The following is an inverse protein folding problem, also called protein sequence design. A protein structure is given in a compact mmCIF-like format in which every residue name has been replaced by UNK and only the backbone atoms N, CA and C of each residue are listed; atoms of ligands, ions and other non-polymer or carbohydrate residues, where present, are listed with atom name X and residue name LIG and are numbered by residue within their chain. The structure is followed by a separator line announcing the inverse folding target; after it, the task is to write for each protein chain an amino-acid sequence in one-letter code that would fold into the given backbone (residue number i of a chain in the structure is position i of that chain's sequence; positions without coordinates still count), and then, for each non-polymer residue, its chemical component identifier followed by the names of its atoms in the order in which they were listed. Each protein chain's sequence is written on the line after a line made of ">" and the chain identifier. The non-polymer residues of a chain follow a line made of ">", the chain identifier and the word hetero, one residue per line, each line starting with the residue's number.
data_IF_697582477020
#
_entry.id   IF_697582477020
#
_cell.length_a   1.000
_cell.length_b   1.000
_cell.length_c   1.000
_cell.angle_alpha   90.00
_cell.angle_beta   90.00
_cell.angle_gamma   90.00
#
_symmetry.space_group_name_H-M   'P 1'
#
loop_
_entity.id
_entity.type
_entity.pdbx_description
1 polymer ?
#
# COMPACT_ATOMS: atom_id res chain seq x y z
N UNK A 1 41.08 -55.53 -49.57
CA UNK A 1 40.12 -55.86 -48.44
C UNK A 1 41.48 -54.50 -47.28
N UNK A 2 40.84 -53.74 -47.36
CA UNK A 2 41.03 -52.62 -46.02
C UNK A 2 40.26 -51.90 -45.47
N UNK A 3 39.37 -52.32 -44.78
CA UNK A 3 38.53 -51.23 -44.05
C UNK A 3 38.52 -50.02 -43.73
N UNK A 4 37.97 -49.08 -44.03
CA UNK A 4 38.19 -47.41 -43.48
C UNK A 4 37.24 -47.76 -42.39
N UNK A 5 37.45 -47.09 -41.19
CA UNK A 5 36.62 -47.46 -39.99
C UNK A 5 36.26 -45.46 -40.18
N UNK A 6 34.78 -44.66 -40.21
CA UNK A 6 35.20 -43.84 -40.38
C UNK A 6 34.51 -43.41 -38.69
N UNK A 7 35.42 -42.90 -37.59
CA UNK A 7 34.83 -41.90 -36.49
C UNK A 7 34.41 -41.06 -36.21
N UNK A 8 33.38 -40.73 -35.90
CA UNK A 8 32.36 -39.68 -35.66
C UNK A 8 32.23 -39.63 -34.72
N UNK A 9 33.40 -38.07 -34.11
CA UNK A 9 33.24 -37.64 -33.28
C UNK A 9 32.04 -36.86 -32.74
N UNK A 10 30.70 -37.41 -31.43
CA UNK A 10 29.92 -36.88 -31.45
C UNK A 10 30.28 -35.71 -30.23
N UNK A 11 29.82 -34.59 -31.16
CA UNK A 11 29.88 -33.06 -30.19
C UNK A 11 28.93 -33.45 -29.46
N UNK A 12 28.99 -33.52 -27.69
CA UNK A 12 27.72 -33.06 -27.05
C UNK A 12 27.73 -31.63 -26.76
N UNK A 13 26.68 -31.09 -27.62
CA UNK A 13 26.47 -29.79 -26.95
C UNK A 13 25.78 -29.72 -25.65
N UNK A 14 26.38 -29.37 -24.73
CA UNK A 14 25.75 -29.14 -23.64
C UNK A 14 25.24 -27.79 -23.64
N UNK A 15 23.60 -28.06 -23.31
CA UNK A 15 22.85 -26.87 -23.29
C UNK A 15 23.56 -25.76 -22.25
N UNK A 16 23.53 -24.52 -22.68
CA UNK A 16 24.38 -23.69 -21.42
C UNK A 16 23.40 -23.32 -20.70
N UNK A 17 23.65 -23.76 -19.45
CA UNK A 17 23.19 -23.42 -17.96
C UNK A 17 22.85 -22.36 -17.97
N UNK A 18 21.54 -21.90 -18.33
CA UNK A 18 21.09 -20.62 -17.93
C UNK A 18 20.72 -20.47 -16.27
N UNK A 19 21.48 -19.77 -15.78
CA UNK A 19 20.96 -19.72 -14.13
C UNK A 19 20.13 -18.53 -14.29
N UNK A 20 19.08 -19.07 -13.83
CA UNK A 20 17.50 -18.21 -13.68
C UNK A 20 17.72 -17.30 -12.67
N UNK A 21 18.71 -15.83 -12.41
CA UNK A 21 18.50 -15.52 -11.21
C UNK A 21 17.31 -15.66 -10.59
N UNK A 22 17.40 -15.94 -9.14
CA UNK A 22 16.08 -15.94 -8.37
C UNK A 22 15.87 -14.43 -7.90
N UNK A 23 14.37 -14.63 -8.31
CA UNK A 23 13.51 -12.98 -7.82
C UNK A 23 14.30 -12.66 -6.35
N UNK A 24 14.20 -11.51 -5.85
CA UNK A 24 14.79 -11.47 -4.71
C UNK A 24 14.33 -11.40 -3.53
N UNK A 25 14.41 -11.45 -2.37
CA UNK A 25 13.80 -12.12 -1.11
C UNK A 25 12.79 -10.63 -0.54
N UNK A 26 13.10 -9.75 -1.24
CA UNK A 26 12.35 -8.56 -0.51
C UNK A 26 11.89 -7.58 -1.88
N UNK A 27 11.35 -6.60 -2.50
CA UNK A 27 11.18 -5.23 -2.99
C UNK A 27 10.76 -4.77 -2.52
N UNK A 28 11.90 -3.20 -2.61
CA UNK A 28 11.60 -1.79 -1.50
C UNK A 28 10.36 -0.89 -2.39
N UNK A 29 9.53 -1.18 -1.94
CA UNK A 29 8.12 -0.04 -2.40
C UNK A 29 8.99 1.70 -2.08
N UNK A 30 8.77 1.53 -0.89
CA UNK A 30 9.48 3.63 -0.09
C UNK A 30 10.66 3.07 0.29
N UNK A 31 11.75 4.05 -0.17
CA UNK A 31 13.06 3.63 0.62
C UNK A 31 13.26 5.09 1.30
N UNK A 32 12.62 5.79 2.38
CA UNK A 32 12.48 7.41 2.03
C UNK A 32 13.80 7.28 3.18
N UNK A 33 14.13 6.86 3.95
CA UNK A 33 15.59 6.98 4.69
C UNK A 33 16.76 7.00 3.57
N UNK A 34 16.80 6.84 2.39
CA UNK A 34 18.25 6.69 1.73
C UNK A 34 17.66 8.38 0.90
N UNK A 35 16.17 8.82 1.09
CA UNK A 35 16.21 10.25 0.59
C UNK A 35 17.19 11.03 1.44
N UNK A 36 17.49 12.54 0.77
CA UNK A 36 17.51 13.49 1.53
C UNK A 36 16.83 14.43 1.85
N UNK A 37 16.38 14.90 3.44
CA UNK A 37 15.66 15.51 3.47
C UNK A 37 14.97 17.24 2.56
N UNK A 38 14.03 17.62 2.34
CA UNK A 38 13.93 18.42 1.53
C UNK A 38 13.88 18.19 0.17
N UNK A 39 14.28 16.64 -0.45
CA UNK A 39 14.40 16.74 -1.51
C UNK A 39 13.63 15.68 -2.49
N UNK A 40 13.52 15.42 -3.75
CA UNK A 40 12.58 14.68 -4.33
C UNK A 40 12.53 13.93 -3.71
N UNK A 41 10.67 13.26 -4.30
CA UNK A 41 10.16 12.07 -3.58
C UNK A 41 10.95 10.89 -4.08
N UNK A 42 11.14 9.55 -3.67
CA UNK A 42 12.05 8.47 -4.24
C UNK A 42 11.21 7.93 -5.30
N UNK A 43 11.83 7.55 -6.35
CA UNK A 43 11.29 6.99 -8.04
C UNK A 43 10.09 6.42 -7.75
N UNK A 44 8.57 7.00 -8.28
CA UNK A 44 8.05 6.45 -8.71
C UNK A 44 6.68 6.94 -7.71
N UNK A 45 7.07 7.36 -6.31
CA UNK A 45 6.50 8.39 -5.63
C UNK A 45 5.89 9.68 -6.09
N UNK A 46 4.27 9.40 -6.29
CA UNK A 46 3.82 10.97 -6.77
C UNK A 46 3.19 11.36 -5.37
N UNK A 47 2.49 12.80 -5.64
CA UNK A 47 1.07 13.41 -4.67
C UNK A 47 -0.30 12.79 -5.18
N UNK A 48 -0.95 12.16 -4.33
CA UNK A 48 -2.19 11.66 -4.67
C UNK A 48 -3.48 12.64 -3.90
N UNK A 49 -4.46 13.69 -4.80
CA UNK A 49 -4.99 14.59 -4.59
C UNK A 49 -5.97 14.17 -4.85
N UNK A 50 -7.79 14.40 -4.40
CA UNK A 50 -9.04 14.45 -4.49
C UNK A 50 -9.61 15.56 -5.28
N UNK A 51 -10.26 15.82 -6.02
CA UNK A 51 -10.73 16.76 -7.11
C UNK A 51 -12.22 17.84 -6.12
N UNK A 52 -12.53 17.02 -4.85
CA UNK A 52 -13.45 17.40 -3.94
C UNK A 52 -12.94 17.79 -2.76
N UNK A 53 -11.72 17.80 -2.69
CA UNK A 53 -10.91 17.97 -1.65
C UNK A 53 -10.11 19.64 -1.25
N UNK A 54 -10.91 20.54 -1.06
CA UNK A 54 -10.22 21.84 -1.27
C UNK A 54 -8.76 22.06 -0.65
N UNK A 55 -8.59 21.23 0.81
CA UNK A 55 -7.34 21.11 1.42
C UNK A 55 -6.68 20.08 1.22
N UNK A 56 -5.23 20.43 0.85
CA UNK A 56 -4.60 18.82 1.02
C UNK A 56 -3.42 18.84 2.00
N UNK A 57 -3.19 17.66 2.58
CA UNK A 57 -2.28 17.41 3.45
C UNK A 57 -0.92 17.75 3.18
N UNK A 58 0.25 18.30 4.10
CA UNK A 58 1.02 18.78 3.71
C UNK A 58 2.19 17.27 3.61
N UNK A 59 3.06 17.34 2.62
CA UNK A 59 3.74 15.79 3.13
C UNK A 59 5.59 16.74 3.03
N UNK A 60 6.41 16.41 3.44
CA UNK A 60 7.93 16.76 2.98
C UNK A 60 9.06 15.74 3.55
N UNK A 61 9.79 15.21 3.09
CA UNK A 61 11.16 14.58 3.54
C UNK A 61 11.36 15.00 4.61
N UNK A 62 11.62 14.72 6.13
CA UNK A 62 12.48 15.67 6.96
C UNK A 62 13.45 13.80 7.62
N UNK A 63 14.16 14.85 8.29
CA UNK A 63 15.34 14.24 9.23
C UNK A 63 14.42 13.80 10.40
N UNK A 64 14.28 12.43 11.27
CA UNK A 64 13.95 12.37 12.21
C UNK A 64 14.77 11.32 13.25
N UNK A 65 15.41 12.00 13.99
CA UNK A 65 16.72 11.01 14.71
C UNK A 65 17.83 11.35 13.98
N UNK A 66 17.68 9.42 13.49
CA UNK A 66 19.17 9.50 12.37
C UNK A 66 18.34 8.75 11.07
N UNK A 67 17.69 9.04 10.52
CA UNK A 67 16.67 8.52 9.58
C UNK A 67 15.99 9.53 9.00
N UNK A 68 15.68 9.45 7.83
CA UNK A 68 14.95 10.24 6.41
C UNK A 68 13.24 9.73 6.91
N UNK A 69 12.37 10.78 7.04
CA UNK A 69 10.59 9.90 6.57
C UNK A 69 10.30 10.98 5.93
N UNK A 70 9.22 10.28 5.96
CA UNK A 70 8.14 11.36 5.08
C UNK A 70 7.02 12.02 6.13
N UNK A 71 7.28 12.94 6.76
CA UNK A 71 6.03 13.99 7.65
C UNK A 71 5.24 14.07 6.59
N UNK A 72 3.93 13.71 7.52
CA UNK A 72 2.57 14.21 6.96
C UNK A 72 2.07 15.24 8.44
N UNK A 73 1.43 16.56 7.34
CA UNK A 73 0.24 17.13 8.29
C UNK A 73 -0.45 17.74 7.98
N UNK A 74 -1.89 17.19 8.48
CA UNK A 74 -3.21 17.52 8.03
C UNK A 74 -3.86 18.33 9.11
N UNK A 75 -4.68 19.17 8.39
CA UNK A 75 -5.71 20.40 9.40
C UNK A 75 -7.24 20.59 8.25
N UNK A 76 -8.12 20.04 8.61
CA UNK A 76 -8.90 19.82 7.90
C UNK A 76 -9.09 19.54 6.61
N UNK A 77 -7.98 18.52 6.11
CA UNK A 77 -7.55 18.44 5.18
C UNK A 77 -7.29 16.46 4.41
N UNK A 78 -7.32 16.52 3.45
CA UNK A 78 -6.86 15.04 2.66
C UNK A 78 -6.12 14.99 1.48
N UNK A 79 -5.57 13.92 1.73
CA UNK A 79 -4.40 13.82 0.46
C UNK A 79 -3.42 13.16 0.49
N UNK A 80 -2.78 12.36 -0.06
CA UNK A 80 -2.08 11.16 0.03
C UNK A 80 -0.67 11.05 -0.88
N UNK A 81 0.39 10.20 -0.84
CA UNK A 81 1.16 10.31 -1.85
C UNK A 81 0.87 8.81 -2.31
N UNK A 82 1.36 7.98 -3.62
CA UNK A 82 0.92 6.84 -4.17
C UNK A 82 2.11 6.52 -4.66
N UNK A 83 2.56 5.42 -4.79
CA UNK A 83 3.40 4.42 -6.02
C UNK A 83 2.73 3.55 -7.08
N UNK A 84 2.26 3.50 -7.94
CA UNK A 84 2.28 2.15 -8.84
C UNK A 84 2.93 1.61 -8.35
N UNK A 85 2.71 0.20 -8.68
CA UNK A 85 3.14 -1.06 -8.86
C UNK A 85 2.74 -2.38 -9.60
N UNK A 86 3.33 -3.30 -9.79
CA UNK A 86 2.81 -4.99 -10.51
C UNK A 86 3.67 -5.68 -9.21
N UNK A 87 2.93 -6.03 -8.82
CA UNK A 87 3.75 -7.18 -7.64
C UNK A 87 2.47 -8.18 -7.62
N UNK A 88 2.69 -9.77 -7.81
CA UNK A 88 1.82 -11.05 -7.53
C UNK A 88 2.08 -11.34 -5.84
N UNK A 89 0.75 -10.91 -5.04
CA UNK A 89 0.79 -10.86 -3.43
C UNK A 89 1.20 -12.16 -3.40
N UNK A 90 0.89 -13.06 -4.05
CA UNK A 90 1.41 -15.00 -3.90
C UNK A 90 3.01 -15.11 -3.93
N UNK A 91 3.91 -14.55 -4.04
CA UNK A 91 4.84 -14.51 -4.53
C UNK A 91 5.99 -13.55 -2.91
N UNK A 92 5.35 -12.55 -3.23
CA UNK A 92 5.33 -11.40 -1.60
C UNK A 92 3.96 -11.13 -1.43
N UNK A 93 4.15 -12.37 -0.37
CA UNK A 93 2.68 -12.13 0.82
C UNK A 93 2.59 -10.58 1.62
N UNK A 94 4.38 -10.80 2.32
CA UNK A 94 4.52 -9.89 3.21
C UNK A 94 4.67 -7.95 2.93
N UNK A 95 3.67 -7.78 3.41
CA UNK A 95 4.45 -6.42 3.60
C UNK A 95 4.46 -5.78 4.79
N UNK A 96 6.01 -5.06 4.63
CA UNK A 96 6.55 -4.26 5.96
C UNK A 96 6.23 -2.39 5.95
N UNK A 97 6.34 -2.13 6.97
CA UNK A 97 6.40 -0.67 7.05
C UNK A 97 6.86 -0.19 8.29
N UNK A 98 7.40 0.96 8.30
CA UNK A 98 7.60 1.56 9.66
C UNK A 98 6.60 3.53 9.88
N UNK A 99 6.03 3.65 10.31
CA UNK A 99 5.26 4.72 11.13
C UNK A 99 5.50 4.78 12.45
N UNK A 100 5.48 6.82 12.72
CA UNK A 100 5.25 7.27 13.93
C UNK A 100 3.76 7.98 14.11
N UNK A 101 3.17 8.26 14.66
CA UNK A 101 1.91 9.56 14.55
C UNK A 101 2.38 10.34 16.49
N UNK A 102 2.34 11.07 15.84
CA UNK A 102 1.93 12.04 17.01
C UNK A 102 0.78 12.33 17.57
N UNK A 103 -0.23 12.59 17.23
CA UNK A 103 -1.72 12.39 17.95
C UNK A 103 -2.64 11.69 17.15
N UNK A 104 -3.63 11.45 18.40
CA UNK A 104 -5.04 10.57 17.60
C UNK A 104 -6.24 11.88 17.25
N UNK A 105 -7.02 11.17 16.88
CA UNK A 105 -8.53 11.69 16.13
C UNK A 105 -9.56 11.59 17.29
N UNK A 106 -10.41 12.71 17.46
CA UNK A 106 -10.86 12.28 19.01
C UNK A 106 -11.93 12.10 18.70
N UNK A 107 -12.88 12.75 17.37
CA UNK A 107 -13.76 12.23 16.70
C UNK A 107 -13.61 11.12 15.76
N UNK A 108 -12.33 10.20 15.40
CA UNK A 108 -11.88 9.24 14.37
C UNK A 108 -12.86 7.55 15.23
N UNK A 109 -13.45 6.92 14.27
CA UNK A 109 -14.41 6.43 14.39
C UNK A 109 -14.69 5.28 13.20
N UNK A 110 -13.99 4.34 13.09
CA UNK A 110 -14.24 3.58 11.82
C UNK A 110 -15.15 2.88 11.23
N UNK A 111 -16.06 3.00 12.23
CA UNK A 111 -17.55 2.50 12.04
C UNK A 111 -18.01 3.65 11.00
N UNK A 112 -17.74 4.76 11.44
CA UNK A 112 -19.14 5.56 10.72
C UNK A 112 -18.31 6.41 9.60
N UNK A 113 -18.71 6.98 8.90
CA UNK A 113 -18.31 8.37 8.04
C UNK A 113 -18.07 9.65 8.34
N UNK A 114 -18.40 9.83 9.27
CA UNK A 114 -17.76 11.30 9.74
C UNK A 114 -17.04 10.93 11.14
N UNK A 115 -16.25 9.88 10.85
CA UNK A 115 -15.20 9.25 11.55
C UNK A 115 -14.13 8.83 11.08
N UNK A 116 -14.14 8.57 9.48
CA UNK A 116 -13.08 7.64 9.02
C UNK A 116 -11.67 8.73 8.17
N UNK A 117 -11.55 9.28 9.55
CA UNK A 117 -10.07 10.02 9.33
C UNK A 117 -9.19 9.05 10.28
N UNK A 118 -8.14 9.36 9.72
CA UNK A 118 -7.00 8.26 10.69
C UNK A 118 -5.80 9.08 10.56
N UNK A 119 -4.96 9.20 11.68
CA UNK A 119 -3.72 10.19 11.83
C UNK A 119 -2.49 9.26 10.81
N UNK A 120 -2.59 7.83 10.41
CA UNK A 120 -2.22 7.43 9.49
C UNK A 120 -2.75 5.83 8.88
N UNK A 121 -2.38 5.96 7.70
CA UNK A 121 -3.33 4.94 7.31
C UNK A 121 -1.66 4.40 6.19
N UNK A 122 -1.71 2.69 5.33
CA UNK A 122 -1.00 2.39 4.67
C UNK A 122 -2.41 2.18 3.37
N UNK A 123 -2.15 2.43 1.84
CA UNK A 123 -3.50 1.71 0.92
C UNK A 123 -2.19 0.68 0.49
N UNK A 124 -2.80 -0.32 0.48
CA UNK A 124 -2.69 -1.24 -0.72
C UNK A 124 -3.98 -1.63 -1.82
N UNK A 125 -3.49 -1.35 -3.13
CA UNK A 125 -4.30 -1.53 -4.15
C UNK A 125 -4.14 -2.01 -4.81
N UNK A 126 -5.37 -3.20 -5.22
CA UNK A 126 -5.33 -4.55 -5.99
C UNK A 126 -5.91 -4.47 -7.88
N UNK A 127 -5.71 -5.02 -8.97
CA UNK A 127 -5.93 -4.75 -10.26
C UNK A 127 -6.91 -4.90 -10.09
N UNK A 128 -7.66 -4.41 -10.97
CA UNK A 128 -9.54 -4.32 -11.33
C UNK A 128 -9.32 -5.75 -12.01
N UNK A 129 -10.40 -6.81 -11.66
CA UNK A 129 -10.93 -7.51 -12.24
C UNK A 129 -12.50 -7.32 -13.31
N UNK A 130 -11.91 -6.49 -13.96
CA UNK A 130 -13.07 -6.55 -15.11
C UNK A 130 -14.31 -7.66 -15.44
N UNK A 131 -13.65 -8.49 -15.12
CA UNK A 131 -14.37 -10.05 -15.63
C UNK A 131 -15.43 -10.10 -14.58
N UNK A 132 -15.32 -9.66 -13.47
CA UNK A 132 -16.28 -10.39 -11.92
C UNK A 132 -16.96 -9.45 -12.04
N UNK A 133 -16.75 -7.90 -12.36
CA UNK A 133 -18.21 -7.40 -12.60
C UNK A 133 -19.51 -7.04 -14.04
N UNK A 134 -20.75 -7.73 -13.66
CA UNK A 134 -21.14 -7.76 -13.96
C UNK A 134 -22.05 -6.68 -14.65
N UNK A 135 -22.64 -6.81 -15.95
CA UNK A 135 -23.26 -5.44 -16.78
C UNK A 135 -23.62 -4.01 -16.11
N UNK A 136 -24.45 -4.52 -15.46
CA UNK A 136 -24.82 -3.78 -13.78
C UNK A 136 -23.72 -3.01 -13.56
N UNK A 137 -22.93 -3.90 -12.70
CA UNK A 137 -21.92 -2.67 -12.35
C UNK A 137 -20.85 -2.09 -12.67
N UNK A 138 -20.67 -2.68 -13.92
CA UNK A 138 -19.99 -1.75 -15.34
C UNK A 138 -20.40 -0.28 -15.34
N UNK A 139 -21.57 -0.37 -15.40
CA UNK A 139 -22.50 1.14 -15.02
C UNK A 139 -22.30 1.89 -14.79
N UNK A 140 -22.83 1.53 -13.25
CA UNK A 140 -22.69 2.35 -12.01
C UNK A 140 -20.58 2.75 -11.53
N UNK A 141 -19.91 1.08 -12.58
CA UNK A 141 -18.40 2.17 -12.28
C UNK A 141 -18.24 3.12 -13.47
N UNK A 142 -18.48 2.99 -14.70
CA UNK A 142 -18.28 4.55 -15.53
C UNK A 142 -19.11 5.67 -14.90
N UNK A 143 -19.89 5.40 -14.16
CA UNK A 143 -20.45 6.82 -13.68
C UNK A 143 -19.76 7.21 -12.75
N UNK A 144 -19.16 6.29 -11.63
CA UNK A 144 -18.11 6.44 -10.98
C UNK A 144 -16.97 7.37 -11.00
N UNK A 145 -16.55 6.91 -12.14
CA UNK A 145 -15.41 7.51 -12.65
C UNK A 145 -15.90 8.72 -13.34
N UNK A 146 -16.74 9.28 -13.13
CA UNK A 146 -16.81 10.87 -13.82
C UNK A 146 -17.30 11.20 -12.63
N UNK A 147 -18.11 10.86 -11.45
CA UNK A 147 -17.97 11.35 -10.50
C UNK A 147 -16.86 11.75 -9.21
N UNK A 148 -16.03 10.73 -9.48
CA UNK A 148 -14.71 10.33 -8.39
C UNK A 148 -13.45 11.64 -8.91
N UNK A 149 -13.60 11.20 -10.39
CA UNK A 149 -12.28 12.23 -10.86
C UNK A 149 -10.90 11.28 -10.99
N UNK A 150 -10.93 10.33 -11.70
CA UNK A 150 -10.15 9.22 -11.74
C UNK A 150 -10.57 7.95 -10.61
N UNK A 151 -10.03 6.91 -11.42
CA UNK A 151 -11.17 5.64 -10.29
C UNK A 151 -10.72 5.67 -9.39
N UNK A 152 -12.25 5.31 -8.50
CA UNK A 152 -12.34 4.98 -7.35
C UNK A 152 -11.95 3.76 -6.59
N UNK A 153 -11.26 3.80 -5.93
CA UNK A 153 -10.13 2.66 -5.48
C UNK A 153 -10.93 1.02 -5.49
N UNK A 154 -10.72 0.68 -6.61
CA UNK A 154 -11.48 -1.00 -6.28
C UNK A 154 -10.29 -1.81 -6.15
N UNK A 155 -11.02 -2.48 -4.92
CA UNK A 155 -10.10 -3.95 -4.05
C UNK A 155 -9.47 -3.20 -3.63
N UNK A 156 -9.11 -2.46 -2.53
CA UNK A 156 -8.01 -1.95 -1.57
C UNK A 156 -8.21 -2.48 -0.19
N UNK A 157 -6.86 -2.48 0.72
CA UNK A 157 -7.06 -2.62 2.09
C UNK A 157 -6.36 -1.44 2.53
N UNK A 158 -6.86 -1.11 3.64
CA UNK A 158 -5.97 0.26 4.55
C UNK A 158 -5.77 -0.60 5.71
N UNK A 159 -4.37 -0.20 6.28
CA UNK A 159 -3.95 -0.62 7.80
C UNK A 159 -3.60 0.60 8.22
N UNK A 160 -4.28 0.65 9.31
CA UNK A 160 -4.93 2.38 9.55
C UNK A 160 -4.23 2.43 11.35
N UNK A 161 -3.84 3.44 11.92
CA UNK A 161 -3.57 3.67 13.40
C UNK A 161 -5.23 4.43 13.70
N UNK A 162 -5.82 3.63 14.39
CA UNK A 162 -7.09 4.37 14.56
C UNK A 162 -6.99 4.53 16.17
N UNK A 163 -8.05 5.46 16.64
CA UNK A 163 -8.22 6.02 17.73
C UNK A 163 -8.58 5.25 19.12
N UNK A 164 -9.78 4.58 18.52
CA UNK A 164 -10.28 3.97 19.87
C UNK A 164 -10.86 2.15 19.82
N UNK A 165 -10.68 1.64 18.04
CA UNK A 165 -11.36 0.22 17.99
C UNK A 165 -10.08 -0.64 17.94
N UNK A 166 -10.09 -1.85 18.79
CA UNK A 166 -8.63 -2.20 18.98
C UNK A 166 -7.85 -3.44 17.65
N UNK A 167 -6.84 -2.91 17.82
CA UNK A 167 -6.21 -3.33 17.18
C UNK A 167 -6.70 -5.04 16.65
N UNK A 168 -6.56 -5.25 15.36
CA UNK A 168 -7.04 -6.57 14.90
C UNK A 168 -8.65 -6.23 14.34
N UNK A 169 -9.29 -5.24 14.72
CA UNK A 169 -10.62 -4.85 14.02
C UNK A 169 -10.49 -4.87 12.74
N UNK A 170 -11.12 -5.71 11.55
CA UNK A 170 -11.55 -5.49 10.16
C UNK A 170 -12.97 -5.06 10.22
N UNK A 171 -12.99 -4.38 9.15
CA UNK A 171 -14.34 -3.20 8.89
C UNK A 171 -14.26 -2.89 7.03
N UNK A 172 -15.47 -3.16 6.48
CA UNK A 172 -15.50 -2.13 5.51
C UNK A 172 -15.31 -0.57 5.58
N UNK A 173 -15.29 0.16 4.65
CA UNK A 173 -15.61 1.47 4.98
C UNK A 173 -16.17 1.49 4.74
N UNK A 174 -16.90 2.58 5.61
CA UNK A 174 -18.35 3.17 5.40
C UNK A 174 -18.40 3.86 4.45
N UNK A 175 -18.17 4.35 3.08
CA UNK A 175 -18.23 4.87 2.31
C UNK A 175 -18.25 3.47 0.98
N UNK A 176 -18.03 2.33 0.93
CA UNK A 176 -17.61 1.53 -0.03
C UNK A 176 -17.24 -0.19 0.95
N UNK A 177 -17.73 -0.77 0.43
CA UNK A 177 -17.64 -2.54 0.10
C UNK A 177 -16.39 -2.72 -0.19
N UNK A 178 -15.65 -2.02 -1.19
CA UNK A 178 -14.79 -2.14 -1.98
C UNK A 178 -13.42 -2.12 -1.62
N UNK A 179 -13.48 -1.26 -0.06
CA UNK A 179 -11.79 -0.82 0.77
C UNK A 179 -12.14 -1.47 1.98
N UNK A 180 -11.55 -2.66 2.37
CA UNK A 180 -11.64 -2.78 3.88
C UNK A 180 -10.34 -2.38 4.58
N UNK A 181 -10.83 -2.07 5.94
CA UNK A 181 -10.05 -1.25 6.79
C UNK A 181 -9.92 -2.24 7.75
N UNK A 182 -8.14 -2.12 8.06
CA UNK A 182 -7.75 -3.20 9.28
C UNK A 182 -6.96 -2.15 10.39
N UNK A 183 -7.77 -2.26 11.58
CA UNK A 183 -6.88 -1.63 12.46
C UNK A 183 -5.49 -2.34 12.76
N UNK A 184 -4.20 -1.67 12.75
CA UNK A 184 -2.71 -2.54 12.91
C UNK A 184 -1.76 -1.79 14.48
N UNK A 185 -2.22 -0.55 14.46
CA UNK A 185 -2.51 0.05 15.73
C UNK A 185 -3.42 0.85 16.37
N UNK A 186 -3.55 1.18 17.26
CA UNK A 186 -4.60 1.80 17.88
C UNK A 186 -4.36 2.58 19.27
N UNK A 187 -4.97 3.60 19.19
CA UNK A 187 -4.95 5.03 20.38
C UNK A 187 -3.64 5.34 20.80
N UNK A 188 -3.52 5.89 22.46
CA UNK A 188 -2.10 7.08 22.67
C UNK A 188 -0.90 6.22 22.74
N UNK A 189 -1.15 5.11 23.19
CA UNK A 189 -0.33 3.80 23.80
C UNK A 189 0.97 4.28 22.82
N UNK A 190 1.49 4.04 21.02
CA UNK A 190 2.17 4.49 21.15
C UNK A 190 2.89 5.44 20.23
N UNK A 191 2.16 6.62 20.39
CA UNK A 191 2.25 7.83 20.04
C UNK A 191 3.73 8.73 20.18
N UNK A 192 4.22 9.21 19.45
CA UNK A 192 5.65 9.84 19.37
C UNK A 192 6.58 8.70 19.15
N UNK A 193 6.25 7.25 18.90
CA UNK A 193 7.28 5.92 19.00
C UNK A 193 7.14 5.66 17.69
N UNK A 194 8.56 5.20 17.09
CA UNK A 194 8.44 4.43 15.68
C UNK A 194 7.88 2.99 16.18
N UNK A 195 7.20 2.77 14.69
CA UNK A 195 6.50 1.07 14.88
C UNK A 195 6.71 0.47 13.92
N UNK A 196 7.32 -0.62 13.67
CA UNK A 196 7.40 -1.80 13.00
C UNK A 196 6.10 -2.17 12.89
N UNK A 197 5.45 -2.12 11.56
CA UNK A 197 4.29 -3.35 11.17
C UNK A 197 4.75 -4.20 10.06
N UNK A 198 3.72 -5.48 10.30
CA UNK A 198 4.20 -6.57 9.26
C UNK A 198 2.92 -7.33 8.82
N UNK A 199 2.48 -7.36 8.05
CA UNK A 199 1.06 -8.46 7.37
C UNK A 199 1.16 -9.30 6.06
N UNK A 200 0.41 -10.36 6.71
CA UNK A 200 0.19 -10.93 4.91
C UNK A 200 -0.83 -10.54 4.82
N UNK A 201 -0.86 -9.55 3.39
CA UNK A 201 -1.59 -8.84 2.94
C UNK A 201 -2.54 -9.93 2.13
N UNK A 202 -1.97 -10.92 1.67
CA UNK A 202 -2.37 -12.43 0.81
C UNK A 202 -3.66 -12.81 1.55
N UNK A 203 -3.10 -13.07 2.36
CA UNK A 203 -4.67 -13.67 3.59
C UNK A 203 -5.22 -12.30 3.93
N UNK A 204 -5.07 -11.31 4.36
CA UNK A 204 -6.08 -9.95 4.64
C UNK A 204 -7.00 -10.01 3.32
N UNK A 205 -6.65 -10.08 2.21
CA UNK A 205 -7.21 -9.99 1.14
C UNK A 205 -8.93 -10.58 1.32
N UNK A 206 -8.10 -12.55 1.42
CA UNK A 206 -8.67 -13.68 1.60
C UNK A 206 -9.90 -13.09 2.52
N UNK A 207 -9.31 -13.04 3.25
CA UNK A 207 -10.46 -12.59 4.75
C UNK A 207 -11.31 -11.77 4.70
N UNK A 208 -10.93 -10.46 3.92
CA UNK A 208 -11.78 -9.20 3.75
C UNK A 208 -12.75 -8.98 2.37
N UNK A 209 -12.52 -10.45 1.50
CA UNK A 209 -12.86 -10.19 0.08
C UNK A 209 -13.45 -11.21 -0.32
N UNK A 210 -13.05 -12.81 0.43
CA UNK A 210 -13.03 -14.22 0.31
C UNK A 210 -13.01 -14.99 -0.65
N UNK A 211 -12.33 -14.12 -1.38
CA UNK A 211 -11.33 -14.62 -3.40
C UNK A 211 -10.02 -14.19 -2.82
N UNK A 212 -9.63 -14.68 -3.80
CA UNK A 212 -8.12 -14.39 -4.57
C UNK A 212 -7.70 -13.28 -4.60
N UNK A 213 -6.53 -12.78 -4.05
CA UNK A 213 -6.24 -11.55 -4.46
C UNK A 213 -5.60 -11.30 -6.29
N UNK A 214 -6.35 -10.29 -7.05
CA UNK A 214 -5.21 -10.04 -8.14
C UNK A 214 -3.70 -9.39 -8.15
N UNK A 215 -3.21 -8.83 -8.59
CA UNK A 215 -1.77 -8.31 -8.56
C UNK A 215 -2.21 -7.12 -7.65
N UNK A 216 -1.15 -6.29 -7.32
CA UNK A 216 -1.22 -5.51 -6.26
C UNK A 216 -0.61 -4.44 -7.68
N UNK A 217 -1.61 -3.71 -7.48
CA UNK A 217 -1.45 -2.63 -8.73
C UNK A 217 -0.98 -1.04 -7.81
N UNK A 218 -0.97 -1.19 -6.58
CA UNK A 218 0.20 0.23 -6.05
C UNK A 218 -0.02 0.29 -4.58
N UNK A 219 0.77 0.96 -3.81
CA UNK A 219 0.67 1.67 -2.63
C UNK A 219 0.56 3.20 -2.03
N UNK A 220 0.11 3.64 -1.35
CA UNK A 220 0.03 4.88 -0.88
C UNK A 220 0.01 4.88 0.25
N UNK A 221 0.21 5.80 0.99
CA UNK A 221 0.66 6.71 2.44
C UNK A 221 -0.58 8.00 2.36
N UNK A 222 -1.51 7.71 3.75
CA UNK A 222 -2.62 9.05 4.12
C UNK A 222 -2.61 9.31 5.45
N UNK A 223 -2.52 10.66 5.48
CA UNK A 223 -3.24 11.11 6.64
C UNK A 223 -3.87 11.74 6.41
N UNK A 224 -5.41 11.61 6.78
CA UNK A 224 -6.37 12.81 6.44
C UNK A 224 -7.18 13.14 8.17
N UNK A 225 -7.71 14.13 7.58
CA UNK A 225 -8.25 14.99 8.98
C UNK A 225 -9.82 15.75 8.34
N UNK A 226 -10.35 15.33 6.76
CA UNK A 226 -11.31 15.78 6.50
C UNK A 226 -12.86 16.05 6.52
N UNK A 227 -12.91 15.03 7.33
CA UNK A 227 -14.54 14.38 7.92
C UNK A 227 -14.89 14.61 9.15
N UNK A 228 -13.70 14.76 10.18
CA UNK A 228 -13.40 15.39 11.36
C UNK A 228 -13.24 16.59 11.50
N UNK A 229 -12.16 17.04 10.66
CA UNK A 229 -12.18 18.64 10.68
C UNK A 229 -11.13 18.97 11.97
N UNK A 230 -10.51 17.56 12.55
CA UNK A 230 -9.35 17.71 13.32
C UNK A 230 -7.56 17.71 12.63
N UNK A 231 -6.81 17.66 13.53
CA UNK A 231 -5.56 18.14 12.74
C UNK A 231 -4.58 16.10 13.00
N UNK A 232 -3.93 16.28 12.21
CA UNK A 232 -2.91 14.81 12.64
C UNK A 232 -1.63 15.53 12.14
N UNK A 233 -0.45 14.46 12.69
CA UNK A 233 1.01 14.86 12.65
C UNK A 233 1.43 13.48 12.20
N UNK A 234 1.80 12.43 11.53
CA UNK A 234 2.47 11.23 11.34
C UNK A 234 4.01 11.81 9.96
N UNK A 235 4.58 10.02 10.59
CA UNK A 235 5.89 9.87 10.06
C UNK A 235 5.41 8.35 9.43
N UNK A 236 6.52 8.38 8.33
CA UNK A 236 6.53 7.10 7.40
C UNK A 236 7.51 6.72 6.88
N UNK A 237 8.43 5.94 7.36
CA UNK A 237 9.31 5.11 7.21
C UNK A 237 9.48 4.07 5.90
N UNK A 238 10.25 3.70 5.63
CA UNK A 238 10.34 2.50 4.71
C UNK A 238 9.19 1.48 4.23
N UNK A 239 9.30 1.34 3.16
CA UNK A 239 7.78 0.13 2.64
C UNK A 239 8.29 -0.56 1.97
N UNK A 240 8.18 -1.76 2.40
CA UNK A 240 8.46 -3.48 1.62
C UNK A 240 7.32 -4.09 1.21
N UNK A 241 7.54 -5.17 0.21
CA UNK A 241 7.01 -6.54 0.14
C UNK A 241 8.14 -7.45 0.22
N UNK A 242 7.84 -8.45 0.91
CA UNK A 242 8.92 -10.15 0.87
C UNK A 242 7.94 -11.04 0.66
N UNK A 243 9.07 -12.15 -0.01
CA UNK A 243 8.81 -13.87 0.30
C UNK A 243 8.30 -14.07 1.94
N UNK A 244 7.41 -14.73 1.84
CA UNK A 244 7.52 -15.69 3.22
C UNK A 244 9.07 -16.52 3.39
N UNK A 245 9.59 -15.99 4.44
CA UNK A 245 10.45 -16.65 5.13
C UNK A 245 10.91 -18.01 5.55
#
# INVERSE_FOLDING_TARGET
>A
MVSMFLVVVGMTLSEPNWLQAESPARIEIGTFSAAAPDGPWPDGWKPLTFPKIPQHTTYRLVKDGDRVAVKAASQASSSGLTKEVLIDPKEYPIIQWQWKVANILKAGDVTKKAGDDYPARIYVTFQYDSTKVGLFGKAKYEAAKLIYGRYPPLGAINYIWESRAPVGTTVPNPYTDQVHMIVVESGPGKLDSWVTEERNVYEDYKQAFGEEPPMISGVAIMTDTDNTGESAEAYYGDIALKKRS
#
